data_IF_057656875563
#
_entry.id   IF_057656875563
#
_cell.length_a   1.000
_cell.length_b   1.000
_cell.length_c   1.000
_cell.angle_alpha   90.00
_cell.angle_beta   90.00
_cell.angle_gamma   90.00
#
_symmetry.space_group_name_H-M   'P 1'
#
loop_
_entity.id
_entity.type
_entity.pdbx_description
1 polymer ?
#
# COMPACT_ATOMS: atom_id res chain seq x y z
N UNK A 1 -33.07 -3.11 -44.97
CA UNK A 1 -31.69 -2.61 -44.17
C UNK A 1 -30.94 -3.37 -43.17
N UNK A 2 -30.05 -4.77 -43.73
CA UNK A 2 -29.54 -5.29 -43.13
C UNK A 2 -28.25 -4.70 -41.82
N UNK A 3 -28.43 -4.04 -40.98
CA UNK A 3 -27.48 -3.75 -40.33
C UNK A 3 -26.16 -4.77 -40.10
N UNK A 4 -25.31 -4.67 -40.88
CA UNK A 4 -24.00 -5.36 -40.90
C UNK A 4 -23.60 -5.27 -39.55
N UNK A 5 -23.71 -6.00 -38.47
CA UNK A 5 -22.73 -5.74 -37.06
C UNK A 5 -21.55 -7.12 -36.99
N UNK A 6 -20.90 -7.10 -38.28
CA UNK A 6 -19.52 -7.31 -38.87
C UNK A 6 -18.34 -6.83 -38.38
N UNK A 7 -18.75 -5.06 -37.64
CA UNK A 7 -18.09 -4.25 -37.42
C UNK A 7 -18.32 -3.89 -36.00
N UNK A 8 -18.41 -4.94 -34.69
CA UNK A 8 -18.74 -4.18 -34.01
C UNK A 8 -17.30 -4.66 -33.16
N UNK A 9 -16.67 -3.71 -32.29
CA UNK A 9 -15.45 -3.99 -32.07
C UNK A 9 -15.45 -5.34 -30.59
N UNK A 10 -14.52 -6.53 -30.74
CA UNK A 10 -14.72 -7.81 -30.54
C UNK A 10 -13.77 -7.24 -29.39
N UNK A 11 -14.56 -7.73 -28.23
CA UNK A 11 -13.50 -7.46 -26.62
C UNK A 11 -12.95 -9.32 -26.46
N UNK A 12 -11.70 -9.11 -27.32
CA UNK A 12 -11.34 -10.27 -27.18
C UNK A 12 -9.59 -10.22 -26.37
N UNK A 13 -9.57 -11.38 -25.69
CA UNK A 13 -7.90 -11.80 -24.60
C UNK A 13 -6.91 -11.02 -25.41
N UNK A 14 -5.41 -10.61 -24.91
CA UNK A 14 -4.83 -9.81 -25.71
C UNK A 14 -4.20 -10.85 -25.96
N UNK A 15 -3.78 -10.75 -27.48
CA UNK A 15 -2.57 -11.75 -27.81
C UNK A 15 -1.66 -11.99 -27.35
N UNK A 16 -1.40 -12.98 -27.31
CA UNK A 16 -0.12 -13.17 -27.07
C UNK A 16 1.13 -12.24 -27.90
N UNK A 17 1.36 -12.19 -28.79
CA UNK A 17 1.89 -11.42 -29.49
C UNK A 17 1.95 -9.78 -28.95
N UNK A 18 0.97 -9.41 -28.50
CA UNK A 18 1.08 -7.68 -28.36
C UNK A 18 1.25 -7.77 -26.78
N UNK A 19 1.92 -9.21 -25.83
CA UNK A 19 1.68 -8.48 -24.61
C UNK A 19 3.23 -7.81 -24.28
N UNK A 20 3.53 -7.50 -23.49
CA UNK A 20 4.80 -6.83 -23.20
C UNK A 20 5.57 -7.61 -22.38
N UNK A 21 6.16 -8.78 -22.36
CA UNK A 21 7.24 -9.57 -21.57
C UNK A 21 7.38 -9.09 -20.44
N UNK A 22 8.21 -7.75 -20.58
CA UNK A 22 8.79 -7.40 -19.51
C UNK A 22 7.97 -7.12 -18.58
N UNK A 23 6.81 -6.56 -18.91
CA UNK A 23 5.96 -6.22 -17.75
C UNK A 23 5.15 -7.18 -16.87
N UNK A 24 5.02 -8.16 -17.54
CA UNK A 24 4.37 -9.30 -16.64
C UNK A 24 5.24 -10.23 -15.98
N UNK A 25 6.64 -10.28 -16.45
CA UNK A 25 7.96 -10.36 -15.29
C UNK A 25 8.00 -9.79 -14.75
N UNK A 26 8.21 -8.30 -14.49
CA UNK A 26 8.14 -7.63 -13.06
C UNK A 26 6.70 -7.64 -12.30
N UNK A 27 5.51 -7.79 -12.86
CA UNK A 27 4.53 -8.00 -12.21
C UNK A 27 4.83 -9.55 -11.15
N UNK A 28 5.31 -10.45 -11.83
CA UNK A 28 5.58 -12.07 -10.98
C UNK A 28 6.51 -11.43 -10.19
N UNK A 29 7.71 -10.70 -10.16
CA UNK A 29 8.50 -10.51 -9.26
C UNK A 29 7.98 -9.71 -7.68
N UNK A 30 7.13 -8.54 -8.43
CA UNK A 30 6.58 -7.80 -7.28
C UNK A 30 5.24 -8.47 -6.84
N UNK A 31 4.75 -9.51 -7.35
CA UNK A 31 3.73 -10.47 -6.04
C UNK A 31 4.81 -11.59 -5.63
N UNK A 32 5.48 -12.01 -5.80
CA UNK A 32 6.22 -12.58 -4.85
C UNK A 32 6.99 -12.19 -4.12
N UNK A 33 7.27 -11.04 -4.17
CA UNK A 33 7.90 -10.04 -3.02
C UNK A 33 6.59 -9.55 -2.45
N UNK A 34 5.98 -9.11 -2.83
CA UNK A 34 4.59 -9.02 -1.34
C UNK A 34 4.18 -10.32 -0.55
N UNK A 35 4.58 -11.45 -1.60
CA UNK A 35 4.03 -12.92 -0.45
C UNK A 35 5.28 -13.19 0.39
N UNK A 36 6.35 -12.72 0.33
CA UNK A 36 7.51 -12.29 1.01
C UNK A 36 7.17 -11.33 2.62
N UNK A 37 6.61 -10.42 2.18
CA UNK A 37 6.18 -9.94 3.15
C UNK A 37 4.70 -10.41 4.03
N UNK A 38 3.86 -11.09 3.29
CA UNK A 38 2.94 -11.74 4.01
C UNK A 38 3.31 -13.12 4.86
N UNK A 39 4.28 -13.91 4.36
CA UNK A 39 4.74 -14.78 5.13
C UNK A 39 5.39 -14.02 6.72
N UNK A 40 5.95 -12.76 7.13
CA UNK A 40 6.08 -12.68 8.07
C UNK A 40 5.31 -12.00 8.70
N UNK A 41 4.23 -11.29 8.51
CA UNK A 41 2.84 -11.17 8.39
C UNK A 41 1.93 -12.65 9.32
N UNK A 42 2.03 -13.25 8.36
CA UNK A 42 1.35 -14.57 8.96
C UNK A 42 2.18 -15.44 9.87
N UNK A 43 3.47 -15.75 10.05
CA UNK A 43 4.08 -16.50 10.53
C UNK A 43 4.77 -16.23 11.64
N UNK A 44 4.89 -15.20 12.04
CA UNK A 44 4.70 -14.28 13.46
C UNK A 44 4.13 -13.44 13.84
N UNK A 45 4.12 -13.60 15.09
CA UNK A 45 3.37 -11.99 15.94
C UNK A 45 3.30 -10.98 14.80
N UNK A 46 2.19 -10.60 15.16
CA UNK A 46 1.57 -9.43 14.02
C UNK A 46 2.32 -8.05 14.71
N UNK A 47 3.38 -7.99 15.99
CA UNK A 47 4.06 -6.93 16.29
C UNK A 47 5.18 -7.43 15.90
N UNK A 48 5.81 -8.59 14.93
CA UNK A 48 7.31 -8.19 14.45
C UNK A 48 7.67 -8.10 13.28
N UNK A 49 5.79 -7.57 12.53
CA UNK A 49 6.09 -7.17 11.22
C UNK A 49 7.05 -5.46 11.09
N UNK A 50 6.46 -4.50 12.04
CA UNK A 50 7.24 -3.82 12.88
C UNK A 50 7.95 -2.90 13.57
N UNK A 51 8.33 -4.25 14.32
CA UNK A 51 9.32 -4.34 15.10
C UNK A 51 10.20 -5.81 15.18
N UNK A 52 11.09 -5.97 15.12
CA UNK A 52 11.97 -6.92 14.81
C UNK A 52 12.70 -7.79 16.44
N UNK A 53 12.29 -6.83 17.68
CA UNK A 53 12.61 -7.50 18.80
C UNK A 53 11.08 -7.84 19.17
N UNK A 54 10.46 -8.18 18.54
CA UNK A 54 8.89 -8.87 18.75
C UNK A 54 8.79 -10.47 17.78
N UNK A 55 10.00 -10.14 17.18
CA UNK A 55 9.16 -11.36 16.08
C UNK A 55 11.32 -12.62 16.31
N UNK A 56 12.31 -11.70 17.08
CA UNK A 56 13.54 -12.63 17.28
C UNK A 56 14.19 -12.52 15.96
N UNK A 57 14.29 -11.41 15.31
CA UNK A 57 15.04 -10.95 14.07
C UNK A 57 16.13 -9.75 14.62
N UNK A 58 16.63 -9.91 15.83
CA UNK A 58 17.78 -9.37 16.24
C UNK A 58 18.69 -9.95 16.52
N UNK A 59 18.85 -10.93 16.26
CA UNK A 59 20.48 -11.77 16.14
C UNK A 59 20.73 -12.07 14.89
N UNK A 60 21.66 -12.73 14.42
CA UNK A 60 22.41 -13.45 13.84
C UNK A 60 22.04 -13.48 12.21
N UNK A 61 21.59 -14.72 11.30
CA UNK A 61 20.95 -14.21 10.68
C UNK A 61 19.51 -13.74 10.31
N UNK A 62 18.89 -13.84 11.32
CA UNK A 62 17.29 -13.31 11.72
C UNK A 62 17.51 -12.05 11.33
N UNK A 63 18.47 -11.20 11.69
CA UNK A 63 18.39 -9.96 11.64
C UNK A 63 18.97 -9.67 9.71
N UNK A 64 19.85 -9.86 9.55
CA UNK A 64 20.02 -10.30 7.74
C UNK A 64 18.65 -10.18 7.19
N UNK A 65 17.92 -11.41 7.41
CA UNK A 65 16.93 -11.58 6.64
C UNK A 65 15.35 -10.38 7.30
N UNK A 66 15.27 -9.79 7.85
CA UNK A 66 14.55 -8.87 8.62
C UNK A 66 15.04 -7.67 7.68
N UNK A 67 16.18 -7.17 7.77
CA UNK A 67 17.11 -5.89 7.17
C UNK A 67 16.31 -5.97 5.36
N UNK A 68 16.77 -7.32 4.88
CA UNK A 68 16.55 -7.37 3.43
C UNK A 68 14.89 -7.44 3.12
N UNK A 69 14.41 -8.02 3.82
CA UNK A 69 12.76 -8.18 3.84
C UNK A 69 12.52 -6.70 4.38
N UNK A 70 12.85 -5.79 4.79
CA UNK A 70 12.10 -4.08 5.49
C UNK A 70 12.68 -3.67 4.38
N UNK A 71 13.87 -3.63 3.65
CA UNK A 71 14.58 -2.83 2.57
C UNK A 71 14.08 -2.57 1.21
N UNK A 72 14.19 -4.42 0.58
CA UNK A 72 14.17 -4.62 -0.65
C UNK A 72 12.59 -4.92 -0.84
N UNK A 73 11.95 -5.71 -0.15
CA UNK A 73 10.24 -5.73 -0.08
C UNK A 73 9.89 -4.72 0.23
N UNK A 74 9.43 -4.50 1.58
CA UNK A 74 8.80 -3.93 2.08
C UNK A 74 8.87 -2.53 1.48
N UNK A 75 7.86 -1.95 1.17
CA UNK A 75 7.30 -0.60 0.58
C UNK A 75 7.40 -0.78 -1.23
N UNK A 76 8.68 -1.10 -1.46
CA UNK A 76 9.40 -1.08 -2.63
C UNK A 76 8.57 -2.02 -3.72
N UNK A 77 8.21 -3.09 -3.65
CA UNK A 77 7.25 -4.41 -4.26
C UNK A 77 6.00 -3.98 -4.20
N UNK A 78 5.55 -3.22 -3.44
CA UNK A 78 4.14 -2.83 -3.64
C UNK A 78 4.09 -1.47 -4.45
N UNK A 79 5.28 -1.00 -4.56
CA UNK A 79 5.35 0.60 -5.57
C UNK A 79 5.68 -0.13 -6.80
N UNK A 80 6.97 -1.10 -6.50
CA UNK A 80 6.95 -1.30 -8.04
C UNK A 80 5.15 -2.34 -8.60
N UNK A 81 4.37 -2.78 -8.40
CA UNK A 81 3.01 -3.54 -8.15
C UNK A 81 1.93 -2.19 -8.58
N UNK A 82 1.97 -0.79 -7.38
CA UNK A 82 1.38 -0.01 -8.24
C UNK A 82 1.69 0.60 -9.23
N UNK A 83 2.71 0.81 -9.60
CA UNK A 83 3.16 1.49 -10.82
C UNK A 83 2.91 0.32 -11.99
N UNK A 84 3.13 -0.61 -12.00
CA UNK A 84 2.96 -1.39 -13.22
C UNK A 84 1.29 -1.28 -13.34
N UNK A 85 0.24 -1.31 -12.02
CA UNK A 85 -1.10 -1.08 -12.11
C UNK A 85 -1.49 -0.13 -13.07
N UNK A 86 -0.57 1.40 -12.74
CA UNK A 86 -1.22 2.35 -13.50
C UNK A 86 -0.56 2.27 -14.62
N UNK A 87 0.16 1.86 -14.91
CA UNK A 87 0.64 1.74 -16.53
C UNK A 87 -0.34 0.56 -17.06
N UNK A 88 -0.94 -0.48 -16.68
CA UNK A 88 -1.85 -1.31 -16.84
C UNK A 88 -3.29 -0.67 -17.53
N UNK A 89 -3.67 0.74 -16.83
CA UNK A 89 -4.86 1.12 -16.87
C UNK A 89 -4.44 1.55 -18.55
N UNK A 90 -3.54 2.40 -18.23
CA UNK A 90 -3.24 3.66 -19.86
C UNK A 90 -2.98 2.62 -20.73
N UNK A 91 -2.37 1.47 -21.08
CA UNK A 91 -2.15 0.26 -21.91
C UNK A 91 -3.16 -0.04 -22.57
N UNK A 92 -4.40 -0.50 -21.50
CA UNK A 92 -5.61 -1.03 -21.89
C UNK A 92 -6.20 -0.19 -22.89
N UNK A 93 -6.55 1.17 -21.86
CA UNK A 93 -7.14 2.40 -22.19
C UNK A 93 -6.39 2.73 -24.14
N UNK A 94 -5.30 2.80 -24.27
CA UNK A 94 -4.76 3.05 -25.52
C UNK A 94 -5.20 2.64 -26.37
N UNK A 95 -5.26 0.99 -25.89
CA UNK A 95 -5.34 -0.13 -27.09
C UNK A 95 -6.63 0.12 -27.63
N UNK A 96 -7.56 -0.08 -26.65
CA UNK A 96 -9.00 -0.29 -27.18
C UNK A 96 -9.44 0.77 -27.81
N UNK A 97 -8.88 2.48 -27.41
CA UNK A 97 -9.19 3.45 -28.04
C UNK A 97 -8.65 3.53 -29.45
N UNK A 98 -7.21 3.01 -29.67
CA UNK A 98 -6.88 3.15 -31.12
C UNK A 98 -7.75 1.89 -31.85
N UNK A 99 -8.33 0.42 -31.13
CA UNK A 99 -9.67 -0.22 -32.19
C UNK A 99 -11.00 -0.15 -32.39
N UNK A 100 -11.05 1.61 -32.02
CA UNK A 100 -11.84 2.07 -32.26
C UNK A 100 -13.30 1.64 -30.78
N UNK A 101 -12.89 1.21 -29.80
CA UNK A 101 -13.68 0.48 -28.92
C UNK A 101 -13.48 1.48 -27.32
N UNK A 102 -13.30 2.60 -27.71
CA UNK A 102 -13.34 3.94 -26.43
C UNK A 102 -14.58 3.78 -25.75
N UNK A 103 -15.35 3.68 -25.92
CA UNK A 103 -16.74 3.21 -24.54
C UNK A 103 -16.21 2.29 -24.27
N UNK A 104 -16.35 0.99 -24.91
CA UNK A 104 -15.70 -0.37 -24.23
C UNK A 104 -14.57 -0.39 -23.37
N UNK A 105 -14.01 0.70 -23.64
CA UNK A 105 -12.70 0.59 -22.95
C UNK A 105 -13.17 0.90 -21.03
N UNK A 106 -13.83 1.88 -21.21
CA UNK A 106 -14.42 2.48 -20.05
C UNK A 106 -15.07 0.96 -19.49
N UNK A 107 -15.94 0.36 -20.24
CA UNK A 107 -17.03 -0.57 -19.70
C UNK A 107 -15.60 -1.47 -18.94
N UNK A 108 -15.08 -2.23 -19.67
CA UNK A 108 -14.12 -2.87 -19.30
C UNK A 108 -13.14 -2.71 -18.32
N UNK A 109 -12.86 -1.79 -18.08
CA UNK A 109 -11.95 -1.03 -16.56
C UNK A 109 -12.63 -1.55 -16.05
N UNK A 110 -14.26 -0.41 -15.24
CA UNK A 110 -14.64 -0.48 -14.31
C UNK A 110 -15.45 -1.37 -13.89
N UNK A 111 -15.73 -2.52 -14.88
CA UNK A 111 -15.99 -4.06 -14.41
C UNK A 111 -14.56 -4.62 -13.98
N UNK A 112 -13.64 -4.84 -14.05
CA UNK A 112 -12.39 -5.12 -13.53
C UNK A 112 -12.51 -4.01 -12.13
N UNK A 113 -12.66 -2.92 -11.70
CA UNK A 113 -12.42 -2.29 -10.80
C UNK A 113 -13.62 -2.65 -9.48
N UNK A 114 -14.91 -2.99 -10.02
CA UNK A 114 -15.99 -3.24 -9.70
C UNK A 114 -15.61 -4.52 -8.68
N UNK A 115 -15.20 -5.71 -9.56
CA UNK A 115 -14.72 -6.94 -9.35
C UNK A 115 -13.57 -7.24 -7.98
N UNK A 116 -12.14 -6.04 -8.62
CA UNK A 116 -11.75 -5.89 -7.35
C UNK A 116 -12.05 -5.44 -5.90
N UNK A 117 -12.73 -4.18 -6.24
CA UNK A 117 -13.47 -3.89 -5.05
C UNK A 117 -14.19 -4.73 -4.34
N UNK A 118 -15.11 -5.18 -4.95
CA UNK A 118 -16.10 -6.40 -4.69
C UNK A 118 -15.30 -7.64 -3.58
N UNK A 119 -14.61 -8.15 -4.26
CA UNK A 119 -13.37 -9.20 -3.65
C UNK A 119 -12.45 -8.33 -2.55
N UNK A 120 -12.07 -7.07 -2.35
CA UNK A 120 -11.64 -5.86 -1.61
C UNK A 120 -12.14 -6.51 -0.66
N UNK A 121 -13.59 -5.55 -0.43
CA UNK A 121 -14.76 -5.94 0.34
C UNK A 121 -15.04 -7.04 1.02
N UNK A 122 -14.99 -8.43 0.22
CA UNK A 122 -15.06 -9.40 1.26
C UNK A 122 -13.79 -10.06 1.94
N UNK A 123 -13.00 -9.75 1.41
CA UNK A 123 -11.48 -9.69 2.08
C UNK A 123 -11.44 -9.15 3.46
N UNK A 124 -11.59 -8.01 3.36
CA UNK A 124 -11.90 -6.73 4.32
C UNK A 124 -12.84 -7.55 5.29
N UNK A 125 -14.21 -7.41 4.91
CA UNK A 125 -14.93 -8.09 6.19
C UNK A 125 -15.42 -9.61 6.59
N UNK A 126 -15.21 -10.13 5.44
CA UNK A 126 -15.35 -11.91 5.87
C UNK A 126 -14.21 -12.26 6.50
N UNK A 127 -12.75 -11.70 5.92
CA UNK A 127 -11.53 -12.48 6.40
C UNK A 127 -10.88 -11.83 7.20
N UNK A 128 -11.53 -10.86 7.38
CA UNK A 128 -10.80 -9.98 8.92
C UNK A 128 -8.92 -9.39 8.65
N UNK A 129 -8.55 -9.18 7.26
CA UNK A 129 -7.31 -8.76 7.06
C UNK A 129 -6.75 -7.46 6.83
N UNK A 130 -5.66 -7.15 7.74
CA UNK A 130 -5.33 -6.06 8.22
C UNK A 130 -4.52 -5.72 6.95
N UNK A 131 -3.47 -6.05 6.19
CA UNK A 131 -2.98 -5.61 4.69
C UNK A 131 -3.69 -5.72 3.51
N UNK A 132 -5.18 -5.26 3.84
CA UNK A 132 -5.87 -5.35 2.40
C UNK A 132 -5.65 -4.45 1.19
N UNK A 133 -5.24 -4.75 -0.32
CA UNK A 133 -4.77 -4.36 -1.30
C UNK A 133 -5.53 -3.57 -2.19
N UNK A 134 -6.47 -4.63 -2.35
CA UNK A 134 -7.68 -4.68 -3.48
C UNK A 134 -8.38 -3.71 -3.44
N UNK A 135 -9.02 -3.42 -2.36
CA UNK A 135 -10.24 -2.03 -1.65
C UNK A 135 -9.27 -0.66 -2.41
N UNK A 136 -7.75 -0.53 -1.81
CA UNK A 136 -6.95 0.78 -1.91
C UNK A 136 -7.25 0.77 -3.50
N UNK A 137 -6.56 -0.09 -4.03
CA UNK A 137 -6.05 0.01 -5.62
C UNK A 137 -7.62 -0.24 -6.21
N UNK A 138 -8.89 -0.42 -6.58
CA UNK A 138 -10.04 -0.50 -6.78
C UNK A 138 -10.05 1.25 -6.61
N UNK A 139 -9.95 1.77 -5.92
CA UNK A 139 -10.60 2.88 -5.31
C UNK A 139 -9.66 3.92 -6.16
N UNK A 140 -8.20 3.69 -6.49
CA UNK A 140 -7.14 4.47 -7.01
C UNK A 140 -7.61 4.28 -8.46
N UNK A 141 -7.62 2.96 -8.95
CA UNK A 141 -8.15 2.29 -10.16
C UNK A 141 -9.56 3.23 -10.96
N UNK A 142 -10.47 3.69 -9.75
CA UNK A 142 -11.57 4.54 -10.28
C UNK A 142 -10.96 5.69 -10.19
N UNK A 143 -10.23 6.21 -9.47
CA UNK A 143 -9.68 7.94 -9.99
C UNK A 143 -8.98 7.78 -10.67
N UNK A 144 -8.31 7.23 -10.99
CA UNK A 144 -6.60 7.32 -12.57
C UNK A 144 -7.31 7.20 -13.56
N UNK A 145 -8.48 6.14 -13.78
CA UNK A 145 -9.58 6.56 -15.01
C UNK A 145 -9.61 7.86 -15.68
N UNK A 146 -10.19 8.95 -14.88
CA UNK A 146 -10.13 10.13 -14.82
C UNK A 146 -9.52 11.01 -15.47
N UNK A 147 -8.16 10.48 -15.00
CA UNK A 147 -6.98 11.56 -15.18
C UNK A 147 -6.08 11.12 -16.28
N UNK A 148 -6.35 9.64 -16.59
CA UNK A 148 -5.71 9.08 -17.71
C UNK A 148 -5.50 10.15 -18.88
N UNK A 149 -6.07 11.10 -19.18
CA UNK A 149 -6.43 11.75 -20.73
C UNK A 149 -5.45 12.93 -20.29
N UNK A 150 -5.06 13.50 -19.10
CA UNK A 150 -4.43 14.16 -19.54
C UNK A 150 -3.09 13.98 -19.41
N UNK A 151 -2.39 15.29 -19.96
CA UNK A 151 -0.83 15.73 -20.42
C UNK A 151 -0.15 14.95 -19.58
N UNK A 152 0.85 13.64 -19.94
CA UNK A 152 1.84 13.67 -19.15
C UNK A 152 2.34 14.77 -17.99
N UNK A 153 2.66 15.45 -18.54
CA UNK A 153 3.40 16.68 -17.53
C UNK A 153 2.40 17.12 -16.71
N UNK A 154 1.49 17.27 -16.78
CA UNK A 154 0.29 17.05 -15.54
C UNK A 154 -0.10 15.94 -14.67
N UNK A 155 0.07 14.93 -15.67
CA UNK A 155 0.42 13.49 -14.14
C UNK A 155 1.56 13.81 -13.40
N UNK A 156 2.43 13.55 -14.25
CA UNK A 156 3.93 13.62 -13.62
C UNK A 156 4.02 15.42 -11.99
N UNK A 157 3.74 16.51 -12.50
CA UNK A 157 3.67 17.16 -11.70
C UNK A 157 2.80 16.97 -10.90
N UNK A 158 1.21 16.00 -10.76
CA UNK A 158 0.19 16.24 -9.95
C UNK A 158 0.91 14.67 -8.69
N UNK A 159 1.42 14.04 -9.77
CA UNK A 159 2.50 12.55 -8.44
C UNK A 159 3.07 13.53 -7.86
N UNK A 160 4.36 13.96 -8.58
CA UNK A 160 5.23 14.56 -7.35
C UNK A 160 4.44 15.63 -6.12
N UNK A 161 3.41 16.15 -6.86
CA UNK A 161 2.93 16.90 -5.47
C UNK A 161 2.15 16.14 -4.01
N UNK A 162 1.06 15.13 -4.48
CA UNK A 162 0.97 14.42 -3.66
C UNK A 162 2.06 13.86 -2.97
N UNK A 163 3.28 13.19 -4.04
CA UNK A 163 4.66 12.73 -2.92
C UNK A 163 5.16 13.28 -1.80
N UNK A 164 5.29 14.84 -2.54
CA UNK A 164 5.57 15.63 -1.51
C UNK A 164 4.91 16.15 -0.41
N UNK A 165 3.50 16.12 -0.68
CA UNK A 165 2.38 16.00 0.49
C UNK A 165 2.31 14.88 1.32
N UNK A 166 2.40 13.87 0.82
CA UNK A 166 2.39 12.58 1.78
C UNK A 166 3.91 12.17 2.25
N UNK A 167 5.24 12.49 2.13
CA UNK A 167 6.36 12.87 2.46
C UNK A 167 6.39 14.13 3.89
N UNK A 168 5.72 14.56 3.55
CA UNK A 168 5.96 15.76 4.76
C UNK A 168 4.74 15.56 5.74
N UNK A 169 3.84 15.13 5.77
CA UNK A 169 2.83 14.46 6.29
C UNK A 169 3.36 13.19 7.41
N UNK A 170 4.25 12.66 6.63
CA UNK A 170 4.94 11.33 7.24
C UNK A 170 6.23 12.45 8.08
N UNK A 171 6.74 13.16 7.82
CA UNK A 171 7.80 13.86 8.44
C UNK A 171 7.29 14.25 9.85
N UNK A 172 6.24 14.79 9.10
CA UNK A 172 5.49 15.98 10.60
C UNK A 172 4.55 14.51 11.63
N UNK A 173 4.29 13.73 11.02
CA UNK A 173 3.83 12.60 11.86
C UNK A 173 4.70 11.77 12.82
N UNK A 174 6.21 11.90 12.10
CA UNK A 174 7.06 11.11 12.71
C UNK A 174 7.59 12.17 14.00
N UNK A 175 7.39 13.23 13.69
CA UNK A 175 8.37 14.11 14.89
C UNK A 175 7.26 14.15 15.67
N UNK A 176 6.12 14.31 15.48
CA UNK A 176 4.71 14.06 16.58
C UNK A 176 4.56 13.31 17.66
N UNK A 177 5.45 11.54 16.73
CA UNK A 177 5.79 10.37 17.66
C UNK A 177 6.68 10.63 18.60
N UNK A 178 7.80 11.12 18.13
CA UNK A 178 9.55 11.55 18.70
C UNK A 178 9.14 12.59 19.82
N UNK A 179 8.30 13.66 19.72
CA UNK A 179 8.44 14.95 20.56
C UNK A 179 7.21 13.87 21.54
N UNK A 180 6.02 13.23 21.77
CA UNK A 180 5.52 12.11 22.65
C UNK A 180 6.42 11.36 23.10
N UNK A 181 7.19 11.00 22.55
CA UNK A 181 8.60 9.90 24.03
C UNK A 181 9.44 10.74 24.43
N UNK A 182 9.92 12.05 23.67
CA UNK A 182 10.50 12.70 24.88
C UNK A 182 9.76 13.48 25.73
N UNK A 183 8.29 13.78 25.72
CA UNK A 183 8.11 14.26 26.82
C UNK A 183 7.60 13.88 27.95
N UNK A 184 6.84 12.19 27.32
CA UNK A 184 7.02 10.92 28.00
C UNK A 184 8.31 10.65 28.90
N UNK A 185 9.63 10.68 28.16
CA UNK A 185 10.78 10.15 28.78
C UNK A 185 10.94 11.34 30.12
N UNK A 186 10.89 12.42 29.93
CA UNK A 186 11.21 13.64 30.60
C UNK A 186 9.88 14.00 32.02
N UNK A 187 8.79 13.38 31.13
CA UNK A 187 8.09 13.32 33.02
C UNK A 187 8.12 11.63 33.49
N UNK A 188 8.84 10.49 33.07
CA UNK A 188 9.69 9.74 33.76
C UNK A 188 10.17 10.01 34.90
N UNK A 189 11.47 11.05 34.35
CA UNK A 189 12.41 11.35 34.94
C UNK A 189 12.16 12.09 36.24
N UNK A 190 11.08 13.01 35.75
CA UNK A 190 10.54 13.75 36.94
C UNK A 190 9.87 13.09 38.07
N UNK A 191 9.13 11.91 37.88
CA UNK A 191 8.38 10.94 38.46
C UNK A 191 10.09 9.85 39.41
N UNK A 192 10.80 9.56 38.51
CA UNK A 192 12.06 9.26 39.35
C UNK A 192 12.84 9.77 40.50
N UNK A 193 13.06 11.36 39.76
CA UNK A 193 13.67 11.72 40.76
C UNK A 193 12.38 12.72 41.93
N UNK A 194 11.59 11.93 42.00
CA UNK A 194 10.69 12.00 43.15
C UNK A 194 9.40 13.59 43.06
N UNK A 195 9.74 14.23 42.00
CA UNK A 195 8.64 15.20 41.67
C UNK A 195 7.73 14.62 41.43
N UNK A 196 6.52 15.98 42.19
CA UNK A 196 5.33 15.58 42.07
C UNK A 196 4.88 15.98 40.83
N UNK A 197 3.95 15.08 39.96
CA UNK A 197 3.56 15.54 38.48
C UNK A 197 2.77 16.28 38.28
N UNK A 198 3.43 16.77 37.75
CA UNK A 198 1.90 17.79 37.02
C UNK A 198 0.86 17.22 36.19
N UNK A 199 -0.31 17.57 35.68
CA UNK A 199 -1.29 17.29 34.85
C UNK A 199 -1.40 16.67 33.63
N UNK A 200 -0.24 17.56 32.92
CA UNK A 200 0.52 17.66 32.03
C UNK A 200 1.52 16.49 31.57
N UNK A 201 2.09 16.03 32.19
CA UNK A 201 3.70 15.46 32.38
C UNK A 201 2.48 13.89 32.86
N UNK A 202 1.89 13.81 33.88
CA UNK A 202 0.69 12.78 33.90
C UNK A 202 0.23 11.71 32.60
N UNK A 203 -0.41 13.01 31.64
CA UNK A 203 -1.10 13.13 30.31
C UNK A 203 -0.08 12.63 29.31
N UNK A 204 1.18 13.19 29.39
CA UNK A 204 2.50 12.48 28.93
C UNK A 204 2.71 11.02 28.81
N UNK A 205 2.96 10.54 29.58
CA UNK A 205 3.41 9.38 30.35
C UNK A 205 2.00 8.26 29.30
N UNK A 206 0.93 8.38 29.94
CA UNK A 206 -0.20 8.34 29.71
C UNK A 206 -0.41 7.59 28.07
N UNK A 207 -0.61 8.49 27.04
CA UNK A 207 -0.59 8.59 25.85
C UNK A 207 0.61 8.04 25.43
N UNK A 208 1.79 8.04 25.56
CA UNK A 208 2.77 7.40 25.09
C UNK A 208 2.78 5.73 25.82
N UNK A 209 2.20 5.65 27.04
CA UNK A 209 1.92 4.02 26.80
C UNK A 209 0.84 3.57 26.16
N UNK A 210 -0.17 4.31 25.91
CA UNK A 210 -1.59 3.71 24.94
C UNK A 210 -0.81 3.78 23.44
N UNK A 211 0.16 4.73 22.89
CA UNK A 211 0.57 4.29 22.07
C UNK A 211 1.88 3.39 21.53
N UNK A 212 2.56 3.02 22.92
CA UNK A 212 3.50 1.82 23.13
C UNK A 212 2.79 0.24 22.92
N UNK A 213 1.79 0.74 23.26
CA UNK A 213 0.56 -0.84 23.99
C UNK A 213 0.18 -0.91 22.31
N UNK A 214 0.30 -0.57 21.08
CA UNK A 214 -0.21 -0.66 20.05
C UNK A 214 1.33 -1.65 18.80
N UNK A 215 2.34 -1.50 19.63
CA UNK A 215 3.85 -1.74 18.68
C UNK A 215 4.40 -2.74 19.71
N UNK A 216 4.25 -3.12 21.12
CA UNK A 216 4.81 -3.78 21.96
C UNK A 216 3.35 -5.59 22.13
N UNK A 217 4.13 -6.16 22.02
CA UNK A 217 3.11 -7.74 22.35
C UNK A 217 2.56 -7.89 23.75
N UNK A 218 1.12 -7.99 24.02
CA UNK A 218 1.14 -7.78 25.20
C UNK A 218 1.46 -9.24 26.09
N UNK A 219 1.37 -9.23 27.35
CA UNK A 219 1.72 -10.46 28.28
C UNK A 219 0.87 -11.68 27.78
N UNK A 220 -0.07 -11.52 27.05
CA UNK A 220 -0.98 -12.63 26.54
C UNK A 220 -0.71 -12.99 25.07
N UNK A 221 -0.12 -12.46 24.18
CA UNK A 221 0.31 -13.01 23.35
C UNK A 221 1.96 -13.65 23.10
#
# INVERSE_FOLDING_TARGET
>A
MSIDTRDAPEIAPVAKAARVASLDVLRGIAVLGILMMNITAFGLLPHAYANPFAGGGTEGANRIAYMIISVLFEGTMRGIFSLLFGASIVLLTERMERGGAGIMAAEVHFRRMSWMLLFGIIHWTLMLWWGEILFNYAMCGLLLFSVRKLNPRTQLIAALLILVAAGAWQVRHYHKVEDRQIEAAAAEQAKAAGQKLSDKQAKAIERWTEQLAHYMPTAED
#
